data_IF_564701538547
#
_entry.id   IF_564701538547
#
_cell.length_a   1.000
_cell.length_b   1.000
_cell.length_c   1.000
_cell.angle_alpha   90.00
_cell.angle_beta   90.00
_cell.angle_gamma   90.00
#
_symmetry.space_group_name_H-M   'P 1'
#
loop_
_entity.id
_entity.type
_entity.pdbx_description
1 polymer ?
#
# COMPACT_ATOMS: atom_id res chain seq x y z
N UNK A 1 -45.76 -9.51 25.21
CA UNK A 1 -44.75 -9.17 23.87
C UNK A 1 -44.79 -7.71 23.45
N UNK A 2 -44.25 -6.38 23.79
CA UNK A 2 -44.68 -5.26 23.18
C UNK A 2 -44.43 -4.82 21.62
N UNK A 3 -46.49 -4.60 21.26
CA UNK A 3 -46.27 -4.83 20.17
C UNK A 3 -45.82 -3.51 19.58
N UNK A 4 -45.30 -3.62 18.64
CA UNK A 4 -44.00 -2.38 18.20
C UNK A 4 -45.93 -1.18 17.47
N UNK A 5 -44.81 -0.05 18.36
CA UNK A 5 -46.12 1.10 17.84
C UNK A 5 -46.17 1.66 16.39
N UNK A 6 -45.07 0.79 15.77
CA UNK A 6 -44.93 1.94 14.24
C UNK A 6 -45.95 0.93 13.15
N UNK A 7 -46.80 1.94 12.65
CA UNK A 7 -47.85 1.33 11.12
C UNK A 7 -46.64 0.90 10.18
N UNK A 8 -46.75 -0.59 9.39
CA UNK A 8 -45.93 -1.16 8.73
C UNK A 8 -45.80 0.28 7.40
N UNK A 9 -44.72 0.17 6.94
CA UNK A 9 -44.52 1.42 5.32
C UNK A 9 -45.14 0.81 4.79
N UNK A 10 -45.50 2.04 3.89
CA UNK A 10 -46.43 1.85 2.75
C UNK A 10 -45.68 1.34 1.78
N UNK A 11 -46.48 0.92 0.74
CA UNK A 11 -45.86 -0.11 -0.31
C UNK A 11 -44.50 0.68 -1.16
N UNK A 12 -44.96 2.14 -1.23
CA UNK A 12 -43.55 2.87 -1.83
C UNK A 12 -42.42 3.26 -1.30
N UNK A 13 -42.55 2.64 0.13
CA UNK A 13 -41.21 3.60 1.12
C UNK A 13 -40.74 2.29 1.72
N UNK A 14 -39.29 2.61 1.22
CA UNK A 14 -37.71 1.61 1.72
C UNK A 14 -37.49 2.15 3.02
N UNK A 15 -36.31 1.38 3.72
CA UNK A 15 -35.74 1.87 4.75
C UNK A 15 -34.29 2.30 4.38
N UNK A 16 -33.87 3.02 4.62
CA UNK A 16 -32.58 3.53 4.71
C UNK A 16 -31.30 2.59 5.83
N UNK A 17 -30.64 1.80 4.72
CA UNK A 17 -29.77 0.83 5.24
C UNK A 17 -28.52 1.80 6.12
N UNK A 18 -28.09 2.97 5.87
CA UNK A 18 -26.86 3.57 7.05
C UNK A 18 -27.93 4.17 8.37
N UNK A 19 -29.03 4.75 8.32
CA UNK A 19 -29.92 5.89 9.50
C UNK A 19 -31.43 4.72 9.71
N UNK A 20 -32.12 3.94 9.18
CA UNK A 20 -32.96 3.76 9.69
C UNK A 20 -33.98 4.58 9.38
N UNK A 21 -34.48 5.80 8.39
CA UNK A 21 -35.18 6.30 8.19
C UNK A 21 -36.03 5.57 6.82
N UNK A 22 -37.28 6.14 6.75
CA UNK A 22 -38.09 5.36 5.90
C UNK A 22 -38.66 6.25 5.02
N UNK A 23 -37.70 5.94 3.47
CA UNK A 23 -37.73 6.90 2.42
C UNK A 23 -38.73 6.26 1.30
N UNK A 24 -39.27 7.39 0.48
CA UNK A 24 -39.54 7.14 -0.74
C UNK A 24 -38.83 6.92 -1.65
N UNK A 25 -39.59 5.54 -2.76
CA UNK A 25 -38.68 5.35 -3.78
C UNK A 25 -38.93 6.26 -4.80
N UNK A 26 -37.49 6.11 -5.71
CA UNK A 26 -37.03 7.24 -6.38
C UNK A 26 -36.26 8.50 -6.09
N UNK A 27 -35.50 8.73 -4.60
CA UNK A 27 -34.63 9.60 -4.27
C UNK A 27 -33.31 9.17 -4.75
N UNK A 28 -32.20 9.65 -4.83
CA UNK A 28 -30.91 9.15 -5.34
C UNK A 28 -29.74 9.46 -4.27
N UNK A 29 -30.81 10.22 -2.95
CA UNK A 29 -30.01 10.41 -1.16
C UNK A 29 -31.00 10.07 -0.66
N UNK A 30 -30.75 9.60 0.45
CA UNK A 30 -31.50 9.55 1.96
C UNK A 30 -31.12 10.98 2.31
N UNK A 31 -32.36 12.19 2.44
CA UNK A 31 -32.65 12.90 3.18
C UNK A 31 -31.95 13.59 4.75
N UNK A 32 -32.14 12.17 5.59
CA UNK A 32 -31.27 12.51 6.67
C UNK A 32 -30.24 12.23 7.18
N UNK A 33 -29.70 11.26 6.47
CA UNK A 33 -28.03 10.78 6.46
C UNK A 33 -27.17 11.55 5.36
N UNK A 34 -27.88 11.58 3.72
CA UNK A 34 -27.04 12.02 3.10
C UNK A 34 -26.36 10.89 2.24
N UNK A 35 -26.56 9.57 2.40
CA UNK A 35 -26.04 7.89 1.83
C UNK A 35 -27.17 8.45 0.55
N UNK A 36 -26.03 7.98 -0.88
CA UNK A 36 -26.78 7.53 -2.04
C UNK A 36 -27.50 6.04 -2.12
N UNK A 37 -28.47 5.66 -2.32
CA UNK A 37 -29.44 5.12 -1.96
C UNK A 37 -29.41 4.10 -3.57
N UNK A 38 -28.98 4.82 -4.73
CA UNK A 38 -28.42 4.04 -5.89
C UNK A 38 -27.02 4.53 -6.12
N UNK A 39 -26.62 3.41 -6.02
CA UNK A 39 -24.48 3.55 -6.66
C UNK A 39 -24.94 4.03 -7.99
N UNK A 40 -23.93 5.09 -7.96
CA UNK A 40 -23.78 5.52 -8.84
C UNK A 40 -23.15 5.32 -10.35
N UNK A 41 -23.51 4.61 -11.68
CA UNK A 41 -23.00 3.96 -12.58
C UNK A 41 -21.25 4.35 -12.62
N UNK A 42 -21.08 4.05 -12.18
CA UNK A 42 -19.63 4.48 -12.21
C UNK A 42 -18.72 3.16 -13.65
N UNK A 43 -18.67 4.01 -14.79
CA UNK A 43 -18.10 2.92 -16.05
C UNK A 43 -17.16 1.70 -14.90
N UNK A 44 -17.70 0.74 -14.98
CA UNK A 44 -16.71 -0.49 -14.26
C UNK A 44 -14.86 -0.23 -14.67
N UNK A 45 -14.23 0.29 -14.51
CA UNK A 45 -13.46 0.52 -14.48
C UNK A 45 -12.46 -1.14 -14.33
N UNK A 46 -12.47 -1.66 -15.87
CA UNK A 46 -12.60 -3.03 -15.93
C UNK A 46 -11.11 -3.82 -15.08
N UNK A 47 -11.36 -4.25 -13.97
CA UNK A 47 -10.48 -4.97 -13.15
C UNK A 47 -9.47 -5.47 -13.77
N UNK A 48 -8.40 -5.85 -14.38
CA UNK A 48 -7.76 -6.43 -15.19
C UNK A 48 -8.01 -7.96 -14.86
N UNK A 49 -8.57 -8.42 -15.58
CA UNK A 49 -8.89 -10.19 -15.42
C UNK A 49 -7.62 -11.08 -15.20
N UNK A 50 -7.42 -11.17 -14.51
CA UNK A 50 -6.26 -11.99 -13.73
C UNK A 50 -6.88 -13.47 -14.09
N UNK A 51 -6.27 -13.75 -15.26
CA UNK A 51 -6.00 -15.41 -15.66
C UNK A 51 -4.86 -15.95 -15.43
N UNK A 52 -5.25 -16.46 -14.24
CA UNK A 52 -3.75 -17.57 -13.68
C UNK A 52 -3.20 -18.12 -14.98
N UNK A 53 -2.22 -18.16 -15.48
CA UNK A 53 -1.26 -18.69 -16.05
C UNK A 53 -1.05 -20.25 -15.91
N UNK A 54 -1.10 -21.36 -16.72
CA UNK A 54 -0.81 -22.56 -16.46
C UNK A 54 0.28 -22.84 -15.38
N UNK A 55 0.54 -23.67 -15.11
CA UNK A 55 1.95 -23.98 -14.29
C UNK A 55 3.52 -23.87 -15.54
N UNK A 56 2.64 -25.00 -16.43
CA UNK A 56 3.88 -25.31 -17.65
C UNK A 56 3.98 -23.83 -18.05
N UNK A 57 2.97 -22.70 -18.76
CA UNK A 57 3.24 -21.08 -19.53
C UNK A 57 4.66 -20.52 -18.72
N UNK A 58 3.67 -20.63 -17.09
CA UNK A 58 5.00 -19.64 -16.47
C UNK A 58 6.27 -20.05 -16.33
N UNK A 59 6.63 -21.66 -15.82
CA UNK A 59 8.01 -22.45 -16.25
C UNK A 59 8.42 -22.16 -17.61
N UNK A 60 7.43 -22.21 -18.77
CA UNK A 60 8.24 -22.02 -19.87
C UNK A 60 8.75 -20.18 -20.24
N UNK A 61 7.94 -19.60 -19.54
CA UNK A 61 8.40 -18.21 -19.48
C UNK A 61 9.65 -18.14 -18.53
N UNK A 62 9.64 -18.43 -16.92
CA UNK A 62 10.83 -17.94 -16.88
C UNK A 62 11.98 -18.65 -17.66
N UNK A 63 12.32 -19.91 -18.11
CA UNK A 63 13.26 -20.83 -19.02
C UNK A 63 13.84 -19.44 -20.23
N UNK A 64 12.36 -19.20 -20.87
CA UNK A 64 12.93 -18.02 -21.87
C UNK A 64 13.24 -16.96 -21.50
N UNK A 65 13.12 -16.39 -20.44
CA UNK A 65 13.19 -14.93 -19.92
C UNK A 65 15.03 -15.16 -19.70
N UNK A 66 15.05 -16.05 -18.67
CA UNK A 66 16.18 -16.74 -18.29
C UNK A 66 17.62 -17.12 -19.57
N UNK A 67 16.94 -17.60 -20.71
CA UNK A 67 17.68 -17.18 -21.98
C UNK A 67 17.67 -16.11 -22.72
N UNK A 68 16.70 -15.24 -22.40
CA UNK A 68 17.02 -13.87 -23.04
C UNK A 68 18.03 -13.06 -22.80
N UNK A 69 18.11 -13.14 -21.24
CA UNK A 69 19.02 -12.03 -20.27
C UNK A 69 18.01 -10.93 -20.11
N UNK A 70 17.02 -10.78 -20.35
CA UNK A 70 16.09 -9.89 -19.69
C UNK A 70 16.55 -9.61 -18.62
N UNK A 71 17.14 -8.51 -18.01
CA UNK A 71 16.52 -8.17 -16.70
C UNK A 71 15.09 -8.28 -15.91
N UNK A 72 14.89 -8.93 -15.40
CA UNK A 72 13.78 -8.86 -14.15
C UNK A 72 13.62 -7.51 -13.94
N UNK A 73 12.50 -6.40 -14.51
CA UNK A 73 12.06 -5.54 -13.39
C UNK A 73 12.32 -5.40 -11.85
N UNK A 74 11.84 -6.64 -11.24
CA UNK A 74 11.62 -7.03 -9.85
C UNK A 74 13.25 -7.13 -9.61
N UNK A 75 14.18 -7.84 -10.13
CA UNK A 75 15.51 -7.78 -9.76
C UNK A 75 15.96 -6.46 -9.41
N UNK A 76 15.47 -5.42 -10.47
CA UNK A 76 16.49 -4.07 -10.09
C UNK A 76 15.94 -3.47 -8.38
N UNK A 77 14.32 -4.09 -8.47
CA UNK A 77 13.63 -3.41 -7.04
C UNK A 77 14.49 -4.30 -5.60
N UNK A 78 14.58 -5.53 -6.09
CA UNK A 78 15.40 -6.22 -5.05
C UNK A 78 16.61 -6.33 -4.60
N UNK A 79 17.69 -5.69 -5.90
CA UNK A 79 19.14 -5.59 -5.62
C UNK A 79 18.81 -4.12 -4.76
N UNK A 80 18.18 -3.21 -5.20
CA UNK A 80 18.32 -2.00 -4.21
C UNK A 80 17.87 -2.28 -3.08
N UNK A 81 16.77 -3.15 -2.75
CA UNK A 81 16.05 -2.74 -1.25
C UNK A 81 16.96 -4.26 -0.38
N UNK A 82 17.31 -4.95 -1.12
CA UNK A 82 18.60 -6.02 -0.25
C UNK A 82 19.97 -4.87 0.23
N UNK A 83 20.47 -4.47 -0.97
CA UNK A 83 21.74 -3.56 -0.53
C UNK A 83 21.43 -2.63 0.36
N UNK A 84 20.18 -1.78 0.47
CA UNK A 84 19.58 -0.93 1.77
C UNK A 84 19.74 -1.82 2.83
N UNK A 85 19.22 -3.11 2.68
CA UNK A 85 19.30 -3.81 4.28
C UNK A 85 20.69 -4.26 4.23
N UNK A 86 21.83 -4.52 3.79
CA UNK A 86 22.86 -5.09 4.10
C UNK A 86 23.58 -3.74 4.81
N UNK A 87 23.53 -2.28 4.10
CA UNK A 87 24.16 -1.14 4.84
C UNK A 87 23.35 -0.74 6.01
N UNK A 88 21.77 -1.42 6.15
CA UNK A 88 21.44 -0.31 7.45
C UNK A 88 21.91 -1.67 8.67
N UNK A 89 21.99 -3.15 8.46
CA UNK A 89 22.54 -4.28 9.55
C UNK A 89 23.89 -3.95 9.96
N UNK A 90 24.77 -3.51 8.48
CA UNK A 90 26.45 -2.92 9.15
C UNK A 90 26.59 -1.58 9.78
N UNK A 91 25.49 -0.62 9.60
CA UNK A 91 25.86 0.32 10.47
C UNK A 91 25.18 0.46 11.82
N UNK A 92 23.59 -0.64 11.98
CA UNK A 92 23.29 -1.81 13.49
C UNK A 92 24.18 -1.96 13.91
N UNK A 93 25.42 -2.99 13.38
CA UNK A 93 26.37 -3.40 14.04
C UNK A 93 27.45 -2.37 14.74
N UNK A 94 27.83 -1.44 13.98
CA UNK A 94 28.77 -0.58 14.33
C UNK A 94 28.54 0.37 15.40
N UNK A 95 27.11 0.53 15.59
CA UNK A 95 26.44 1.36 16.65
C UNK A 95 26.16 0.43 17.83
N UNK A 96 26.49 -0.90 17.60
CA UNK A 96 26.28 -1.65 19.20
C UNK A 96 24.72 -2.42 19.09
N UNK A 97 24.14 -2.12 18.15
CA UNK A 97 22.81 -2.93 17.79
C UNK A 97 21.43 -1.16 18.48
N UNK A 98 22.19 -0.57 18.33
CA UNK A 98 20.78 0.58 18.84
C UNK A 98 20.15 0.84 17.57
N UNK A 99 18.58 0.79 17.17
CA UNK A 99 18.35 0.98 15.70
C UNK A 99 17.64 2.73 16.16
N UNK A 100 17.80 3.01 16.90
CA UNK A 100 17.49 5.04 17.00
C UNK A 100 18.24 5.46 16.69
N UNK A 101 19.68 4.80 17.01
CA UNK A 101 20.80 5.81 16.69
C UNK A 101 20.87 5.93 15.15
N UNK A 102 20.89 4.66 14.41
CA UNK A 102 20.92 4.25 13.19
C UNK A 102 19.65 5.39 12.99
N UNK A 103 18.76 5.04 12.79
CA UNK A 103 17.53 6.13 12.24
C UNK A 103 17.92 7.74 12.45
N UNK A 104 18.37 8.05 13.69
CA UNK A 104 18.95 9.53 13.72
C UNK A 104 20.51 9.75 12.65
N UNK A 105 21.11 8.67 12.42
CA UNK A 105 21.77 9.18 11.94
C UNK A 105 21.87 9.15 10.13
N UNK A 106 20.47 8.12 9.77
CA UNK A 106 19.99 8.36 8.56
C UNK A 106 19.10 9.45 8.18
N UNK A 107 18.18 10.08 8.98
CA UNK A 107 17.85 11.54 9.44
C UNK A 107 18.67 12.31 9.09
N UNK A 108 19.95 12.43 9.99
CA UNK A 108 20.34 13.60 9.83
C UNK A 108 21.13 13.46 8.34
N UNK A 109 21.39 12.80 7.48
CA UNK A 109 22.26 12.82 6.27
C UNK A 109 20.73 13.34 5.56
N UNK A 110 19.83 13.06 5.46
CA UNK A 110 18.73 13.04 4.55
C UNK A 110 18.27 14.58 4.67
N UNK A 111 19.04 15.59 6.01
CA UNK A 111 18.58 16.62 6.39
C UNK A 111 19.35 17.72 5.70
N UNK A 112 20.76 17.09 5.42
CA UNK A 112 22.12 17.55 4.63
C UNK A 112 22.12 17.26 3.29
N UNK A 113 21.13 16.48 2.99
CA UNK A 113 21.12 16.04 1.54
C UNK A 113 19.54 16.26 0.87
N UNK A 114 18.67 16.97 0.89
CA UNK A 114 17.45 17.01 0.29
C UNK A 114 17.48 16.85 -0.71
N UNK A 115 17.10 14.98 -1.31
CA UNK A 115 16.96 14.30 -2.37
C UNK A 115 17.89 13.34 -3.00
N UNK A 116 18.94 12.62 -1.67
CA UNK A 116 19.69 11.69 -1.54
C UNK A 116 18.64 10.82 -1.54
N UNK A 117 18.56 9.61 -1.93
CA UNK A 117 18.36 8.25 -1.93
C UNK A 117 18.75 7.47 -0.35
N UNK A 118 17.73 6.65 0.02
CA UNK A 118 18.06 6.14 1.07
C UNK A 118 19.07 5.30 1.43
N UNK A 119 19.17 4.21 -0.08
CA UNK A 119 20.90 4.05 0.22
C UNK A 119 21.74 4.61 0.40
N UNK A 120 22.42 6.19 -0.83
CA UNK A 120 23.11 7.21 -0.08
C UNK A 120 22.86 7.48 1.14
N UNK A 121 22.26 7.90 1.74
CA UNK A 121 21.88 8.16 3.23
C UNK A 121 22.86 6.98 4.23
N UNK A 122 22.61 5.70 3.81
CA UNK A 122 23.36 5.11 4.59
C UNK A 122 24.60 4.71 4.28
N UNK A 123 24.93 4.90 3.02
CA UNK A 123 26.60 4.82 2.71
C UNK A 123 27.05 6.17 3.28
N UNK A 124 26.85 7.36 3.09
CA UNK A 124 27.47 8.59 4.06
C UNK A 124 27.32 8.08 5.68
N UNK A 125 26.19 7.91 6.04
CA UNK A 125 26.08 7.67 7.30
C UNK A 125 26.85 6.76 8.03
N UNK A 126 27.63 5.68 7.21
CA UNK A 126 28.68 4.79 7.49
C UNK A 126 29.91 5.67 7.45
N UNK A 127 30.36 5.79 6.36
CA UNK A 127 31.66 6.65 5.79
C UNK A 127 32.19 7.72 7.08
N UNK A 128 30.51 8.23 7.50
CA UNK A 128 30.97 9.39 8.60
C UNK A 128 30.97 8.89 9.95
N UNK A 129 30.16 7.45 10.29
CA UNK A 129 30.46 7.19 11.55
C UNK A 129 32.05 6.82 11.85
N UNK A 130 32.68 5.95 10.73
CA UNK A 130 33.97 5.33 10.40
C UNK A 130 34.92 6.67 10.75
N UNK A 131 34.59 7.95 10.07
CA UNK A 131 35.25 9.01 10.23
C UNK A 131 35.10 9.52 11.50
N UNK A 132 34.58 9.32 12.57
CA UNK A 132 34.21 9.74 13.99
C UNK A 132 34.53 9.10 14.84
N UNK A 133 34.67 7.67 14.55
CA UNK A 133 35.25 6.34 15.51
C UNK A 133 36.00 6.08 14.95
N UNK A 134 37.45 6.68 14.21
CA UNK A 134 38.86 6.35 14.19
C UNK A 134 39.42 7.12 15.18
#
# INVERSE_FOLDING_TARGET
>A
MPTSITPPPKDDETECGNCGAYIYQGLLKCPNCGVYLIEPNEPEEERPKFRPKSKFSLAVESILRKIRGEPHYAEELFTGALREAALFDDLLRKVGGDRSVVERLIEYERVQRPGATRLTCLQNAISRWEQENR
#
